data_IF_352479805328
#
_entry.id   IF_352479805328
#
_cell.length_a   1.000
_cell.length_b   1.000
_cell.length_c   1.000
_cell.angle_alpha   90.00
_cell.angle_beta   90.00
_cell.angle_gamma   90.00
#
_symmetry.space_group_name_H-M   'P 1'
#
loop_
_entity.id
_entity.type
_entity.pdbx_description
1 polymer ?
#
# COMPACT_ATOMS: atom_id res chain seq x y z
N UNK A 1 0.86 12.31 7.13
CA UNK A 1 0.15 12.20 8.82
C UNK A 1 0.33 10.52 8.87
N UNK A 2 0.56 9.57 9.74
CA UNK A 2 0.43 8.51 9.36
C UNK A 2 -0.95 7.88 9.45
N UNK A 3 -1.46 7.05 8.54
CA UNK A 3 -2.53 6.38 8.01
C UNK A 3 -3.12 5.81 9.31
N UNK A 4 -4.26 6.00 9.48
CA UNK A 4 -4.72 5.19 10.86
C UNK A 4 -5.90 4.21 10.03
N UNK A 5 -6.47 2.80 10.06
CA UNK A 5 -7.62 2.55 10.08
C UNK A 5 -8.74 2.72 10.65
N UNK A 6 -9.84 3.02 9.95
CA UNK A 6 -10.77 2.88 10.75
C UNK A 6 -11.58 1.83 11.17
N UNK A 7 -12.09 1.68 12.26
CA UNK A 7 -12.77 0.85 13.36
C UNK A 7 -13.98 0.43 12.42
N UNK A 8 -14.50 -1.01 12.92
CA UNK A 8 -15.66 -1.63 11.71
C UNK A 8 -16.79 -0.72 12.58
N UNK A 9 -17.00 -0.35 13.45
CA UNK A 9 -18.17 0.28 14.22
C UNK A 9 -18.26 1.87 13.47
N UNK A 10 -17.32 2.73 13.32
CA UNK A 10 -17.41 3.91 12.36
C UNK A 10 -17.73 3.63 11.25
N UNK A 11 -16.91 2.52 10.42
CA UNK A 11 -17.86 2.01 9.32
C UNK A 11 -19.20 1.85 8.81
N UNK A 12 -19.94 1.17 10.05
CA UNK A 12 -21.16 1.05 10.29
C UNK A 12 -22.13 2.47 10.27
N UNK A 13 -21.40 3.17 11.28
CA UNK A 13 -21.94 4.54 11.67
C UNK A 13 -22.27 5.62 10.18
N UNK A 14 -20.96 5.51 9.01
CA UNK A 14 -20.71 5.91 7.95
C UNK A 14 -21.68 5.36 7.03
N UNK A 15 -22.17 3.97 6.66
CA UNK A 15 -22.80 4.18 5.94
C UNK A 15 -23.98 3.75 6.35
N UNK A 16 -25.10 4.23 7.70
CA UNK A 16 -25.88 4.22 8.25
C UNK A 16 -26.40 6.07 7.77
N UNK A 17 -25.31 6.77 7.79
CA UNK A 17 -25.20 8.20 7.65
C UNK A 17 -25.51 8.20 6.06
N UNK A 18 -24.91 7.47 5.56
CA UNK A 18 -25.50 7.82 3.67
C UNK A 18 -26.64 7.31 3.37
N UNK A 19 -27.05 6.25 3.83
CA UNK A 19 -28.25 5.37 3.84
C UNK A 19 -27.99 3.98 2.74
N UNK A 20 -26.49 3.77 3.03
CA UNK A 20 -26.14 2.45 2.51
C UNK A 20 -25.74 1.47 2.85
N UNK A 21 -26.09 0.33 2.70
CA UNK A 21 -26.26 -1.47 3.31
C UNK A 21 -24.67 -1.74 3.22
N UNK A 22 -23.69 -1.41 1.98
CA UNK A 22 -22.14 -1.70 1.89
C UNK A 22 -21.79 -1.10 1.32
N UNK A 23 -20.50 -0.95 1.30
CA UNK A 23 -19.72 -0.07 0.00
C UNK A 23 -19.70 -1.37 -1.12
N UNK A 24 -20.33 -1.45 -2.16
CA UNK A 24 -20.32 -2.28 -3.67
C UNK A 24 -19.36 -1.61 -4.07
N UNK A 25 -17.93 -0.82 -4.04
CA UNK A 25 -17.22 0.09 -4.74
C UNK A 25 -16.09 -0.44 -4.91
N UNK A 26 -15.00 -0.67 -5.82
CA UNK A 26 -13.37 -1.43 -5.68
C UNK A 26 -12.78 -0.55 -4.50
N UNK A 27 -12.11 -1.29 -4.22
CA UNK A 27 -10.99 -0.28 -3.07
C UNK A 27 -10.34 -0.03 -3.87
N UNK A 28 -9.82 1.50 -4.02
CA UNK A 28 -8.42 2.13 -4.43
C UNK A 28 -7.01 2.34 -3.20
N UNK A 29 -6.19 2.13 -4.20
CA UNK A 29 -5.16 1.79 -3.77
C UNK A 29 -4.27 3.40 -3.36
N UNK A 30 -4.38 3.71 -2.24
CA UNK A 30 -3.54 5.11 -1.77
C UNK A 30 -2.14 4.64 -1.78
N UNK A 31 -1.00 5.49 -2.88
CA UNK A 31 0.39 5.59 -2.85
C UNK A 31 0.35 6.92 -1.88
N UNK A 32 0.87 7.03 -0.63
CA UNK A 32 1.32 7.85 0.17
C UNK A 32 3.03 8.65 -0.65
N UNK A 33 3.14 9.77 -0.57
CA UNK A 33 4.08 10.13 -1.15
C UNK A 33 5.56 11.08 -0.78
N UNK A 34 5.69 9.76 0.13
CA UNK A 34 7.09 9.41 1.37
C UNK A 34 7.73 7.86 0.55
N UNK A 35 8.98 7.92 0.38
CA UNK A 35 9.71 6.91 -0.59
C UNK A 35 9.05 5.29 -0.13
N UNK A 36 8.35 5.54 1.02
CA UNK A 36 7.85 3.83 1.67
C UNK A 36 6.70 3.81 2.02
N UNK A 37 5.48 5.00 1.38
CA UNK A 37 4.11 5.17 1.80
C UNK A 37 3.42 3.61 1.66
N UNK A 38 3.08 3.69 2.80
CA UNK A 38 1.68 2.14 3.01
C UNK A 38 0.76 1.98 1.84
N UNK A 39 0.73 1.54 1.05
CA UNK A 39 -0.43 0.75 0.11
C UNK A 39 -1.82 0.60 0.40
N UNK A 40 -1.93 2.08 1.47
CA UNK A 40 -3.25 1.27 1.96
C UNK A 40 -4.44 1.15 0.84
N UNK A 41 -5.60 0.39 1.01
CA UNK A 41 -6.72 0.19 0.69
C UNK A 41 -7.85 1.14 0.98
N UNK A 42 -8.30 1.73 0.07
CA UNK A 42 -9.10 2.85 0.86
C UNK A 42 -10.65 2.45 -0.18
N UNK A 43 -11.78 2.52 0.58
CA UNK A 43 -12.88 2.65 0.11
C UNK A 43 -12.97 4.15 -0.56
N UNK A 44 -13.51 4.42 -1.47
CA UNK A 44 -13.39 5.79 -2.27
C UNK A 44 -14.95 6.30 -1.26
N UNK A 45 -14.89 7.77 -1.18
CA UNK A 45 -16.09 8.49 -0.46
C UNK A 45 -16.24 9.66 -1.92
N UNK A 46 -17.35 9.57 -2.58
CA UNK A 46 -17.63 10.80 -3.07
C UNK A 46 -17.85 12.36 -2.76
N UNK A 47 -17.21 13.03 -3.10
CA UNK A 47 -17.46 14.67 -2.37
C UNK A 47 -19.01 15.02 -1.90
N UNK A 48 -19.82 14.09 -2.80
CA UNK A 48 -21.14 14.73 -2.17
C UNK A 48 -21.98 13.54 -1.12
N UNK A 49 -20.97 12.60 -0.65
CA UNK A 49 -21.39 11.57 0.48
C UNK A 49 -20.64 12.34 1.73
N UNK A 50 -19.17 12.55 1.32
CA UNK A 50 -18.73 13.13 2.55
C UNK A 50 -19.75 14.76 3.03
N UNK A 51 -19.78 15.46 1.96
CA UNK A 51 -20.72 16.59 2.69
C UNK A 51 -21.57 16.14 3.59
N UNK A 52 -22.47 15.16 3.22
CA UNK A 52 -23.78 14.45 3.77
C UNK A 52 -23.71 14.15 5.50
N UNK A 53 -22.00 13.59 5.65
CA UNK A 53 -21.47 12.60 6.86
C UNK A 53 -21.76 13.90 7.84
N UNK A 54 -21.72 14.08 8.99
CA UNK A 54 -21.82 14.53 10.18
C UNK A 54 -20.51 14.67 10.39
N UNK A 55 -20.04 15.89 10.97
CA UNK A 55 -18.56 16.23 11.77
C UNK A 55 -17.81 15.11 12.22
N UNK A 56 -18.14 14.30 13.57
CA UNK A 56 -17.73 13.14 14.13
C UNK A 56 -17.67 12.70 13.32
N UNK A 57 -18.07 12.17 11.87
CA UNK A 57 -18.22 11.10 11.13
C UNK A 57 -16.86 11.58 9.77
N UNK A 58 -17.08 12.65 9.57
CA UNK A 58 -15.59 13.25 8.42
C UNK A 58 -14.12 13.42 8.83
N UNK A 59 -14.67 13.03 10.51
CA UNK A 59 -12.67 13.10 11.06
C UNK A 59 -12.31 11.72 10.45
N UNK A 60 -12.90 10.66 9.99
CA UNK A 60 -12.29 9.81 10.29
C UNK A 60 -12.47 9.07 8.52
N UNK A 61 -12.70 10.56 7.51
CA UNK A 61 -12.40 10.30 6.22
C UNK A 61 -11.43 11.10 5.94
N UNK A 62 -10.39 10.21 5.02
CA UNK A 62 -9.13 10.93 4.70
C UNK A 62 -9.15 11.61 3.35
N UNK A 63 -8.76 13.39 3.43
CA UNK A 63 -8.99 13.57 2.17
C UNK A 63 -7.15 13.12 1.43
N UNK A 64 -7.67 12.44 0.42
CA UNK A 64 -6.57 11.73 -0.17
C UNK A 64 -5.83 12.71 -1.55
N UNK A 65 -6.82 13.48 -2.08
CA UNK A 65 -6.48 14.70 -2.99
C UNK A 65 -7.98 15.82 -3.00
N UNK A 66 -7.63 17.09 -3.28
CA UNK A 66 -8.58 18.32 -3.53
C UNK A 66 -10.03 17.68 -4.53
N UNK A 67 -11.20 17.35 -3.67
CA UNK A 67 -11.77 16.34 -4.04
C UNK A 67 -12.01 15.15 -4.01
N UNK A 68 -11.23 14.29 -3.58
CA UNK A 68 -11.17 12.83 -3.09
C UNK A 68 -10.75 12.39 -1.83
N UNK A 69 -11.74 11.70 -1.67
CA UNK A 69 -11.85 11.56 0.04
C UNK A 69 -11.93 9.94 0.04
N UNK A 70 -11.28 9.35 1.00
CA UNK A 70 -10.86 7.79 1.09
C UNK A 70 -11.33 7.45 2.88
N UNK A 71 -12.11 6.13 2.80
CA UNK A 71 -12.14 5.43 3.85
C UNK A 71 -10.91 4.23 3.96
N UNK A 72 -9.63 4.25 4.63
CA UNK A 72 -8.37 3.32 5.34
C UNK A 72 -9.59 2.25 5.90
N UNK A 73 -9.82 1.48 5.16
CA UNK A 73 -10.64 -0.17 5.91
C UNK A 73 -9.52 -0.91 6.18
N UNK A 74 -8.41 -1.20 5.20
CA UNK A 74 -8.10 -1.89 5.32
C UNK A 74 -6.17 -1.05 5.25
N UNK A 75 -5.12 -0.96 6.05
CA UNK A 75 -3.83 -1.24 6.07
C UNK A 75 -3.16 -2.34 5.91
N UNK A 76 -2.63 -2.67 4.31
CA UNK A 76 -1.43 -3.38 4.35
C UNK A 76 -0.03 -3.30 5.28
N UNK A 77 0.57 -3.67 6.46
CA UNK A 77 1.60 -3.08 7.09
C UNK A 77 2.72 -2.78 6.13
N UNK A 78 3.63 -1.73 5.99
CA UNK A 78 4.43 -1.75 5.61
C UNK A 78 5.51 -2.83 5.28
N UNK A 79 6.45 -2.97 4.49
CA UNK A 79 7.25 -3.75 4.70
C UNK A 79 8.31 -4.41 5.84
N UNK A 80 7.62 -4.52 6.77
CA UNK A 80 7.64 -5.56 7.64
C UNK A 80 7.50 -7.14 7.19
N UNK A 81 8.35 -7.61 6.73
CA UNK A 81 8.24 -8.98 6.44
C UNK A 81 7.92 -9.42 7.76
N UNK A 82 7.11 -10.63 7.13
CA UNK A 82 6.62 -11.35 8.72
C UNK A 82 7.50 -12.26 9.98
N UNK A 83 8.35 -11.44 9.78
CA UNK A 83 9.37 -11.76 10.85
C UNK A 83 10.18 -10.23 11.74
N UNK A 84 9.23 -9.08 11.62
CA UNK A 84 9.59 -7.92 11.74
C UNK A 84 10.78 -7.30 11.28
N UNK A 85 11.26 -7.59 10.32
CA UNK A 85 12.89 -7.40 10.25
C UNK A 85 12.74 -6.13 8.97
N UNK A 86 13.70 -5.47 8.72
CA UNK A 86 13.85 -4.42 8.17
C UNK A 86 14.58 -5.05 6.62
N UNK A 87 14.58 -4.47 5.47
CA UNK A 87 15.16 -4.54 4.44
C UNK A 87 16.45 -4.30 4.42
N UNK A 88 17.62 -5.39 4.19
CA UNK A 88 18.67 -5.23 3.87
C UNK A 88 19.44 -5.85 2.80
N UNK A 89 18.91 -6.41 1.80
CA UNK A 89 19.26 -6.72 0.43
C UNK A 89 18.21 -6.76 -0.37
N UNK A 90 18.53 -6.27 -1.57
CA UNK A 90 17.31 -6.49 -2.60
C UNK A 90 17.96 -7.36 -3.59
N UNK A 91 17.14 -8.72 -4.44
CA UNK A 91 17.20 -9.26 -5.24
C UNK A 91 16.49 -9.15 -6.68
N UNK A 92 16.98 -8.83 -7.66
CA UNK A 92 16.24 -9.04 -8.97
C UNK A 92 16.51 -10.20 -10.12
N UNK A 93 15.51 -10.81 -10.79
CA UNK A 93 15.60 -11.91 -11.76
C UNK A 93 15.08 -11.13 -13.11
N UNK A 94 15.77 -10.41 -13.77
CA UNK A 94 15.44 -10.41 -15.20
C UNK A 94 15.28 -11.66 -16.45
N UNK A 95 14.77 -11.83 -17.54
CA UNK A 95 14.77 -12.65 -18.49
C UNK A 95 15.83 -12.40 -19.57
N UNK A 96 16.19 -13.33 -20.62
CA UNK A 96 17.15 -12.88 -21.54
C UNK A 96 16.41 -11.44 -22.35
N UNK A 97 15.18 -11.13 -22.49
CA UNK A 97 14.88 -9.68 -22.86
C UNK A 97 15.12 -8.36 -22.45
N UNK A 98 15.15 -8.64 -21.23
CA UNK A 98 15.62 -7.71 -20.04
C UNK A 98 14.32 -7.05 -18.98
N UNK A 99 13.42 -8.00 -19.21
CA UNK A 99 12.19 -8.14 -18.41
C UNK A 99 12.27 -8.30 -16.77
N UNK A 100 12.23 -7.60 -15.60
CA UNK A 100 11.95 -7.99 -14.66
C UNK A 100 11.19 -9.42 -14.93
N UNK A 101 11.35 -10.20 -14.60
CA UNK A 101 10.81 -11.57 -13.64
C UNK A 101 10.05 -11.77 -12.13
N UNK A 102 10.77 -11.45 -11.39
CA UNK A 102 10.99 -11.41 -10.21
C UNK A 102 11.92 -10.21 -9.36
N UNK A 103 11.54 -10.14 -8.20
CA UNK A 103 12.14 -8.84 -7.10
C UNK A 103 11.79 -10.08 -5.40
N UNK A 104 12.77 -10.32 -4.84
CA UNK A 104 13.18 -10.67 -3.89
C UNK A 104 14.01 -9.37 -2.74
N UNK A 105 13.68 -9.89 -1.33
CA UNK A 105 14.30 -9.12 -0.59
C UNK A 105 14.66 -10.10 0.49
N UNK A 106 16.34 -9.61 1.58
CA UNK A 106 16.26 -10.32 2.61
C UNK A 106 16.06 -9.14 3.73
N UNK A 107 15.62 -9.50 4.66
CA UNK A 107 15.45 -8.88 6.17
C UNK A 107 16.87 -9.37 6.95
N UNK A 108 17.34 -8.38 7.88
CA UNK A 108 18.20 -8.02 8.91
C UNK A 108 17.71 -9.31 10.10
N UNK A 109 16.66 -9.62 10.17
CA UNK A 109 16.63 -11.12 10.91
C UNK A 109 16.33 -12.15 10.16
N UNK A 110 17.32 -12.23 8.54
CA UNK A 110 17.56 -13.64 8.01
C UNK A 110 16.58 -13.90 6.79
N UNK A 111 14.91 -13.45 6.90
CA UNK A 111 14.10 -13.96 6.50
C UNK A 111 14.29 -13.71 5.00
N UNK A 112 13.40 -14.27 4.04
CA UNK A 112 13.60 -13.32 2.38
C UNK A 112 12.21 -13.91 2.34
N UNK A 113 12.26 -13.19 1.35
CA UNK A 113 10.72 -12.71 0.86
C UNK A 113 10.62 -12.49 -0.36
N UNK A 114 9.99 -12.63 -1.14
CA UNK A 114 9.27 -12.41 -2.77
C UNK A 114 8.11 -11.41 -2.99
N UNK A 115 8.46 -10.55 -3.97
CA UNK A 115 7.16 -9.53 -4.16
C UNK A 115 6.91 -10.05 -5.85
N UNK A 116 5.76 -10.29 -5.98
CA UNK A 116 5.67 -10.06 -7.60
C UNK A 116 4.38 -9.00 -8.18
N UNK A 117 4.11 -8.30 -7.14
CA UNK A 117 2.76 -6.75 -7.54
C UNK A 117 4.18 -5.87 -7.70
N UNK A 118 3.76 -5.37 -9.07
CA UNK A 118 4.79 -5.00 -9.76
C UNK A 118 5.07 -2.71 -9.15
N UNK A 119 4.15 -2.55 -8.62
CA UNK A 119 4.38 -1.73 -7.60
C UNK A 119 5.09 -1.47 -6.50
N UNK A 120 4.98 -3.01 -5.90
CA UNK A 120 5.84 -2.88 -4.80
C UNK A 120 7.00 -3.32 -5.05
N UNK A 121 7.69 -3.93 -6.10
CA UNK A 121 8.95 -4.01 -7.15
C UNK A 121 9.60 -2.63 -7.23
N UNK A 122 8.72 -1.88 -7.46
CA UNK A 122 9.13 -0.27 -7.75
C UNK A 122 9.58 0.49 -6.98
N UNK A 123 8.30 0.33 -5.69
CA UNK A 123 8.70 0.89 -3.98
C UNK A 123 9.69 0.14 -3.77
N UNK A 124 10.46 -0.99 -3.67
CA UNK A 124 11.50 -1.80 -3.27
C UNK A 124 13.01 -1.55 -4.06
N UNK A 125 12.85 -1.17 -5.34
CA UNK A 125 14.15 -0.75 -5.40
C UNK A 125 14.41 0.72 -5.44
N UNK A 126 13.47 1.51 -5.13
CA UNK A 126 13.33 2.92 -4.59
C UNK A 126 13.88 3.19 -3.52
N UNK A 127 13.62 2.39 -3.01
CA UNK A 127 13.78 2.15 -1.44
C UNK A 127 15.36 1.54 -1.39
N UNK A 128 15.74 0.60 -1.65
CA UNK A 128 17.22 0.22 -2.26
C UNK A 128 18.11 0.81 -2.80
N UNK A 129 17.74 1.92 -3.63
CA UNK A 129 18.44 3.27 -4.00
C UNK A 129 18.51 4.17 -3.09
N UNK A 130 17.59 4.74 -2.42
CA UNK A 130 17.65 5.44 -1.53
C UNK A 130 18.15 5.28 -0.27
N UNK A 131 18.64 4.16 0.05
CA UNK A 131 19.07 3.83 1.50
C UNK A 131 20.52 2.86 1.14
N UNK A 132 20.74 2.99 0.22
CA UNK A 132 21.85 2.69 -0.81
C UNK A 132 22.40 0.95 -0.34
N UNK A 133 20.78 0.04 -0.38
CA UNK A 133 21.20 -1.01 0.12
C UNK A 133 22.07 -2.11 -1.31
N UNK A 134 22.50 -3.08 -1.05
CA UNK A 134 23.17 -4.27 -1.68
C UNK A 134 21.73 -4.65 -2.77
N UNK A 135 21.96 -4.11 -4.41
CA UNK A 135 20.56 -4.93 -5.20
C UNK A 135 22.09 -6.05 -6.02
N UNK A 136 21.23 -7.02 -6.01
CA UNK A 136 21.65 -8.20 -6.67
C UNK A 136 21.08 -8.30 -7.60
N UNK A 137 21.75 -8.54 -8.65
CA UNK A 137 20.89 -8.53 -10.49
C UNK A 137 21.31 -9.73 -11.11
N UNK A 138 20.23 -10.63 -11.48
CA UNK A 138 20.48 -12.03 -12.35
C UNK A 138 19.48 -12.07 -13.63
N UNK A 139 20.15 -12.88 -14.73
CA UNK A 139 19.21 -13.10 -15.77
C UNK A 139 19.34 -14.55 -15.76
N UNK A 140 18.13 -14.64 -16.01
CA UNK A 140 17.54 -15.92 -16.08
C UNK A 140 17.54 -16.12 -17.76
N UNK A 141 17.73 -17.12 -18.15
CA UNK A 141 18.36 -17.23 -19.69
C UNK A 141 17.58 -18.91 -19.46
N UNK A 142 16.28 -18.95 -19.83
CA UNK A 142 15.71 -20.21 -20.53
C UNK A 142 16.30 -20.61 -21.48
N UNK A 143 16.99 -21.65 -21.32
CA UNK A 143 17.17 -22.70 -22.62
C UNK A 143 16.16 -23.45 -23.21
#
# INVERSE_FOLDING_TARGET
MALKTVAHEHTKEILEALGLKSFTRPFAGLIDSGDFGTVGTYVPIYPDEYKKLPPNLQRHVYLIAPGRYGLICFLPRTFEAPDGGKVAEVSTVFNAWGKMIKVAYKTDKGGEFETEHTIRQDKLLAYAKNKKLPVNTSVKITG
#
